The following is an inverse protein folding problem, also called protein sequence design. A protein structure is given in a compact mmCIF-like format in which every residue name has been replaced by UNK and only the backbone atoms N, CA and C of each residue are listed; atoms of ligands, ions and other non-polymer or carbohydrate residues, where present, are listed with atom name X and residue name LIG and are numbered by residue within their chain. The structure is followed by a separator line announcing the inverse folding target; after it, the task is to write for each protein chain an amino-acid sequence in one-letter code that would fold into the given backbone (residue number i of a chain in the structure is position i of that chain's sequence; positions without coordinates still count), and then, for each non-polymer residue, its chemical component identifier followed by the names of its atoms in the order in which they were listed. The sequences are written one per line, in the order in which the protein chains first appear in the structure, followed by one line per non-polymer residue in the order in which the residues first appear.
data_IF_218278561259
#
_entry.id   IF_218278561259
#
_cell.length_a   1.000
_cell.length_b   1.000
_cell.length_c   1.000
_cell.angle_alpha   90.00
_cell.angle_beta   90.00
_cell.angle_gamma   90.00
#
_symmetry.space_group_name_H-M   'P 1'
#
loop_
_entity.id
_entity.type
_entity.pdbx_description
1 polymer ?
#
# COMPACT_ATOMS: atom_id res chain seq x y z
N UNK A 1 7.08 13.90 16.16
CA UNK A 1 7.77 12.42 16.56
C UNK A 1 6.65 11.37 15.88
N UNK A 2 5.37 11.51 15.45
CA UNK A 2 5.44 10.67 15.05
C UNK A 2 5.37 10.49 13.64
N UNK A 3 5.61 11.99 12.68
CA UNK A 3 6.24 11.40 11.31
C UNK A 3 7.33 11.11 11.30
N UNK A 4 8.33 11.07 12.45
CA UNK A 4 9.30 10.55 12.20
C UNK A 4 9.55 8.75 12.75
N UNK A 5 8.71 8.22 13.34
CA UNK A 5 8.01 7.36 13.50
C UNK A 5 7.74 6.56 12.44
N UNK A 6 6.96 6.83 11.84
CA UNK A 6 6.30 6.64 10.61
C UNK A 6 7.55 6.22 9.37
N UNK A 7 8.61 7.08 9.25
CA UNK A 7 9.70 7.42 8.39
C UNK A 7 10.48 6.23 8.47
N UNK A 8 10.93 5.61 10.12
CA UNK A 8 11.99 4.97 10.29
C UNK A 8 11.25 3.31 10.09
N UNK A 9 9.99 3.50 10.92
CA UNK A 9 9.45 1.78 10.16
C UNK A 9 9.15 1.75 8.85
N UNK A 10 8.65 2.79 8.33
CA UNK A 10 8.86 2.68 6.53
C UNK A 10 9.85 1.82 6.11
N UNK A 11 11.12 2.65 6.34
CA UNK A 11 12.35 1.85 6.06
C UNK A 11 12.29 0.30 6.51
N UNK A 12 12.21 -0.25 7.30
CA UNK A 12 12.11 -1.28 8.15
C UNK A 12 11.33 -1.96 7.60
N UNK A 13 10.15 -1.61 6.92
CA UNK A 13 8.23 -2.42 6.41
C UNK A 13 8.85 -2.69 4.80
N UNK A 14 9.31 -1.77 4.72
CA UNK A 14 9.76 -1.82 2.77
C UNK A 14 10.98 -3.15 2.77
N UNK A 15 11.88 -2.97 3.60
CA UNK A 15 12.82 -3.74 3.75
C UNK A 15 12.56 -5.45 4.10
N UNK A 16 11.54 -5.54 5.04
CA UNK A 16 10.74 -6.39 5.40
C UNK A 16 10.06 -7.06 4.22
N UNK A 17 9.12 -6.50 3.47
CA UNK A 17 7.94 -6.64 3.03
C UNK A 17 8.94 -7.41 1.11
N UNK A 18 9.72 -6.73 1.13
CA UNK A 18 10.66 -7.32 0.00
C UNK A 18 11.43 -8.48 0.16
N UNK A 19 11.62 -8.50 1.82
CA UNK A 19 12.22 -9.96 1.90
C UNK A 19 11.10 -11.11 1.75
N UNK A 20 9.83 -10.61 2.30
CA UNK A 20 8.95 -12.08 2.17
C UNK A 20 8.26 -12.26 0.70
N UNK A 21 8.59 -11.09 0.29
CA UNK A 21 8.09 -10.95 -1.42
C UNK A 21 9.07 -12.20 -2.38
N UNK A 22 9.94 -12.70 -1.34
CA UNK A 22 10.84 -13.58 -2.14
C UNK A 22 10.62 -14.97 -1.40
N UNK A 23 9.79 -14.98 -0.21
CA UNK A 23 10.08 -16.38 0.29
C UNK A 23 8.04 -16.79 0.24
N UNK A 24 7.46 -15.73 0.16
CA UNK A 24 5.94 -15.91 -0.13
C UNK A 24 5.19 -15.52 -1.56
N UNK A 25 4.15 -16.46 -1.97
CA UNK A 25 3.41 -15.34 -3.33
C UNK A 25 3.14 -14.08 -2.80
N UNK A 26 3.49 -12.99 -3.73
CA UNK A 26 3.83 -11.54 -3.70
C UNK A 26 2.41 -11.14 -3.94
N UNK A 27 1.50 -11.45 -4.46
CA UNK A 27 0.10 -11.29 -4.56
C UNK A 27 -1.00 -11.09 -3.07
N UNK A 28 -0.24 -12.83 -1.91
CA UNK A 28 -0.72 -12.51 -0.56
C UNK A 28 0.24 -11.68 -0.15
N UNK A 29 1.32 -11.16 -0.17
CA UNK A 29 2.09 -10.31 0.74
C UNK A 29 1.44 -8.68 0.71
N UNK A 30 0.97 -8.49 -0.65
CA UNK A 30 -0.05 -7.08 -0.81
C UNK A 30 -1.12 -7.41 -0.45
N UNK A 31 -1.76 -8.29 -0.36
CA UNK A 31 -3.13 -8.33 -0.19
C UNK A 31 -3.08 -8.17 1.69
N UNK A 32 -2.19 -8.73 2.34
CA UNK A 32 -2.08 -8.61 3.64
C UNK A 32 -1.37 -7.48 4.12
N UNK A 33 -0.47 -6.29 3.21
CA UNK A 33 0.04 -5.23 3.65
C UNK A 33 -1.67 -4.15 3.75
N UNK A 34 -2.39 -4.15 2.56
CA UNK A 34 -3.29 -3.53 2.51
C UNK A 34 -4.51 -4.13 3.57
N UNK A 35 -5.26 -5.03 3.94
CA UNK A 35 -5.61 -5.57 4.84
C UNK A 35 -5.20 -4.73 6.08
N UNK A 36 -3.90 -5.38 6.65
CA UNK A 36 -3.45 -4.60 8.01
C UNK A 36 -3.16 -3.40 7.85
N UNK A 37 -3.12 -2.44 7.01
CA UNK A 37 -2.99 -1.27 6.93
C UNK A 37 -4.49 -0.75 7.41
N UNK A 38 -5.96 -1.48 6.53
CA UNK A 38 -7.34 -1.27 7.11
C UNK A 38 -7.10 -1.24 8.29
N UNK A 39 -6.58 -2.35 8.56
CA UNK A 39 -6.93 -2.58 10.86
C UNK A 39 -6.43 -1.72 11.10
N UNK A 40 -4.75 -0.75 10.92
CA UNK A 40 -4.53 0.21 11.27
C UNK A 40 -5.22 1.48 11.51
N UNK A 41 -5.76 2.03 10.30
CA UNK A 41 -6.71 3.10 10.32
C UNK A 41 -7.98 3.15 11.00
N UNK A 42 -8.80 1.63 11.29
CA UNK A 42 -9.28 1.78 12.15
C UNK A 42 -9.13 1.17 13.39
N UNK A 43 -7.71 1.07 13.98
CA UNK A 43 -7.27 1.12 15.33
C UNK A 43 -7.50 2.48 15.55
N UNK A 44 -6.63 3.67 14.62
CA UNK A 44 -6.55 5.30 14.80
C UNK A 44 -7.50 5.68 14.95
N UNK A 45 -9.07 5.99 14.22
CA UNK A 45 -9.98 6.04 14.30
C UNK A 45 -11.15 6.01 15.25
N UNK A 46 -10.81 4.78 16.05
CA UNK A 46 -11.54 4.52 17.36
C UNK A 46 -11.30 4.38 18.43
N UNK A 47 -9.81 5.14 18.51
CA UNK A 47 -9.71 4.37 19.83
C UNK A 47 -9.13 6.24 20.17
N UNK A 48 -9.36 5.69 21.94
CA UNK A 48 -9.22 7.37 22.17
C UNK A 48 -7.27 7.91 21.80
N UNK A 49 -7.86 9.62 21.65
CA UNK A 49 -6.70 10.21 21.39
C UNK A 49 -5.42 9.69 22.44
N UNK A 50 -4.50 9.06 22.69
CA UNK A 50 -3.26 9.11 23.44
C UNK A 50 -1.85 8.96 22.83
N UNK A 51 -0.93 9.35 23.77
CA UNK A 51 0.66 9.13 23.23
C UNK A 51 0.58 7.83 23.12
N UNK A 52 0.56 7.00 23.36
CA UNK A 52 0.90 4.94 23.16
C UNK A 52 0.19 4.94 22.02
N UNK A 53 -1.57 5.19 22.17
CA UNK A 53 -2.47 4.75 20.59
C UNK A 53 -1.85 5.21 19.44
N UNK A 54 -0.92 6.75 19.71
CA UNK A 54 -0.42 7.73 18.65
C UNK A 54 1.40 6.93 18.11
N UNK A 55 1.42 6.78 19.25
CA UNK A 55 3.00 5.81 19.13
C UNK A 55 2.80 4.53 17.94
N UNK A 56 1.34 3.90 18.77
CA UNK A 56 1.22 2.36 17.76
C UNK A 56 0.85 2.31 16.78
N UNK A 57 0.23 3.28 16.60
CA UNK A 57 -0.31 4.03 14.84
C UNK A 57 0.64 4.15 14.08
N UNK A 58 1.92 4.97 14.62
CA UNK A 58 3.18 5.57 13.71
C UNK A 58 4.10 4.53 13.29
N UNK A 59 3.85 3.33 14.26
CA UNK A 59 4.87 2.33 14.34
C UNK A 59 4.06 1.29 12.84
N UNK A 60 2.73 1.28 13.54
CA UNK A 60 2.17 -0.19 12.33
C UNK A 60 2.04 0.82 11.04
N UNK A 61 1.20 1.94 10.99
CA UNK A 61 1.28 2.42 10.00
C UNK A 61 2.48 2.36 9.07
N UNK A 62 3.80 2.66 9.88
CA UNK A 62 4.81 3.26 9.09
C UNK A 62 5.58 1.85 8.48
N UNK A 63 5.43 0.97 9.39
CA UNK A 63 5.82 -0.31 8.59
C UNK A 63 5.20 -0.71 7.27
N UNK A 64 3.70 -0.63 7.39
CA UNK A 64 3.02 -0.73 6.22
C UNK A 64 3.05 -0.20 4.66
N UNK A 65 2.97 1.29 4.80
CA UNK A 65 3.64 2.85 3.98
C UNK A 65 3.93 2.27 2.92
N UNK A 66 5.39 2.30 2.74
CA UNK A 66 5.48 2.26 1.46
C UNK A 66 6.06 0.47 0.74
N UNK A 67 5.52 -0.23 2.03
CA UNK A 67 6.15 -2.00 1.94
C UNK A 67 5.26 -2.62 0.88
N UNK A 68 4.20 -2.04 -0.06
CA UNK A 68 3.80 -2.13 -0.86
C UNK A 68 4.30 -2.68 -1.96
N UNK A 69 5.60 -1.60 -2.28
CA UNK A 69 6.46 -1.19 -3.61
C UNK A 69 7.49 -2.47 -3.69
N UNK A 70 8.50 -3.24 -2.93
CA UNK A 70 9.29 -3.88 -3.73
C UNK A 70 8.16 -5.22 -4.13
N UNK A 71 6.94 -5.58 -3.42
CA UNK A 71 6.17 -6.73 -3.63
C UNK A 71 5.48 -6.38 -5.22
N UNK A 72 4.84 -5.41 -5.66
CA UNK A 72 4.46 -4.90 -6.75
C UNK A 72 5.30 -5.19 -8.04
N UNK A 73 6.41 -4.24 -7.37
CA UNK A 73 7.65 -4.68 -8.49
C UNK A 73 7.95 -6.29 -9.21
N UNK A 74 7.79 -6.79 -7.62
CA UNK A 74 8.48 -8.07 -7.84
C UNK A 74 7.38 -9.27 -8.83
N UNK A 75 5.91 -8.54 -8.75
CA UNK A 75 4.66 -8.96 -9.37
C UNK A 75 4.92 -9.07 -10.86
N UNK A 76 4.98 -7.41 -11.02
CA UNK A 76 5.02 -7.26 -12.45
C UNK A 76 6.54 -7.54 -12.96
N UNK A 77 7.40 -7.78 -12.41
CA UNK A 77 8.52 -8.19 -12.93
C UNK A 77 8.50 -10.04 -12.99
N UNK A 78 7.68 -10.73 -12.28
CA UNK A 78 7.78 -12.21 -12.72
C UNK A 78 6.44 -12.77 -13.47
N UNK A 79 5.56 -11.80 -13.34
CA UNK A 79 4.80 -11.63 -14.88
C UNK A 79 4.79 -11.83 -16.04
N UNK A 80 5.31 -10.47 -16.33
CA UNK A 80 5.63 -9.72 -17.45
C UNK A 80 7.30 -9.96 -18.11
N UNK A 81 8.22 -10.51 -16.93
CA UNK A 81 9.52 -10.28 -17.28
C UNK A 81 9.98 -9.27 -17.17
N UNK A 82 11.74 -9.18 -17.03
CA UNK A 82 12.40 -7.53 -16.53
C UNK A 82 12.73 -7.08 -17.94
N UNK A 83 12.46 -7.50 -19.00
CA UNK A 83 13.12 -6.83 -20.56
C UNK A 83 12.32 -5.30 -20.86
N UNK A 84 11.10 -4.99 -19.79
CA UNK A 84 10.13 -4.14 -20.22
C UNK A 84 9.86 -3.40 -18.30
N UNK A 85 10.68 -3.80 -17.61
CA UNK A 85 10.39 -3.11 -16.08
C UNK A 85 10.05 -2.13 -15.71
N UNK A 86 10.84 -1.24 -16.66
CA UNK A 86 11.13 0.23 -16.01
C UNK A 86 9.18 0.66 -16.65
N UNK A 87 9.76 0.34 -17.68
CA UNK A 87 8.04 0.83 -18.50
C UNK A 87 6.93 0.78 -17.91
N UNK A 88 7.09 -1.17 -17.44
CA UNK A 88 5.56 -1.10 -16.52
C UNK A 88 5.66 -0.67 -15.46
N UNK A 89 6.59 -0.97 -14.89
CA UNK A 89 6.74 -0.07 -13.55
C UNK A 89 6.16 1.48 -13.03
N UNK A 90 6.60 2.57 -14.62
CA UNK A 90 6.34 3.44 -14.59
C UNK A 90 4.87 4.09 -15.01
N UNK A 91 4.23 2.91 -15.38
CA UNK A 91 2.66 3.32 -16.05
C UNK A 91 2.21 2.86 -14.57
N UNK A 92 2.36 1.55 -13.42
CA UNK A 92 2.17 1.34 -12.14
C UNK A 92 2.21 2.69 -10.89
N UNK A 93 3.60 2.94 -11.68
CA UNK A 93 3.67 4.76 -10.44
C UNK A 93 3.11 6.14 -10.92
N UNK A 94 2.85 5.59 -12.47
CA UNK A 94 1.57 6.59 -12.52
C UNK A 94 0.28 6.78 -11.74
N UNK A 95 -0.35 5.53 -12.14
CA UNK A 95 -0.83 5.05 -11.30
C UNK A 95 -1.41 5.57 -9.33
N UNK A 96 -0.88 5.60 -9.45
CA UNK A 96 0.02 5.47 -7.83
C UNK A 96 -0.14 7.18 -7.22
N UNK A 97 0.54 8.19 -8.62
CA UNK A 97 0.82 9.26 -8.33
C UNK A 97 -0.79 9.81 -8.55
N UNK A 98 -1.47 9.66 -9.56
CA UNK A 98 -2.93 9.86 -9.65
C UNK A 98 -3.76 9.50 -8.43
N UNK A 99 -4.02 8.30 -7.98
CA UNK A 99 -4.25 8.01 -6.26
C UNK A 99 -3.77 8.89 -5.70
N UNK A 100 -2.70 9.33 -5.17
CA UNK A 100 -2.09 10.01 -4.53
C UNK A 100 -2.72 11.53 -4.40
N UNK A 101 -2.89 12.43 -5.82
CA UNK A 101 -3.49 13.36 -5.90
C UNK A 101 -5.19 13.49 -5.72
N UNK A 102 -5.58 12.74 -5.67
CA UNK A 102 -7.12 12.25 -5.70
C UNK A 102 -7.82 12.13 -4.69
N UNK A 103 -6.27 11.66 -3.39
CA UNK A 103 -6.52 11.41 -2.03
C UNK A 103 -6.34 12.82 -1.46
N UNK A 104 -5.20 13.20 -1.86
CA UNK A 104 -4.71 14.70 -1.13
C UNK A 104 -6.14 15.72 -1.59
N UNK A 105 -6.26 15.63 -2.73
CA UNK A 105 -7.53 16.80 -2.87
C UNK A 105 -9.11 16.50 -2.41
N UNK A 106 -9.26 15.11 -2.56
CA UNK A 106 -10.13 14.70 -1.80
C UNK A 106 -10.73 14.61 -0.22
N UNK A 107 -9.32 14.87 0.47
CA UNK A 107 -9.20 15.04 1.80
C UNK A 107 -9.03 16.15 2.08
N UNK A 108 -8.62 16.94 1.12
CA UNK A 108 -9.03 18.68 1.35
C UNK A 108 -11.29 19.06 1.13
N UNK A 109 -11.40 18.52 0.03
CA UNK A 109 -12.45 18.62 -0.11
C UNK A 109 -13.89 18.41 0.98
N UNK A 110 -13.39 16.84 1.60
CA UNK A 110 -14.20 16.44 2.91
C UNK A 110 -14.15 17.63 3.77
N UNK A 111 -13.06 17.83 4.74
CA UNK A 111 -12.42 19.06 5.20
C UNK A 111 -13.27 20.70 5.41
N UNK A 112 -13.51 20.65 3.85
CA UNK A 112 -14.29 21.82 4.00
C UNK A 112 -15.91 21.79 4.02
N UNK A 113 -16.03 20.82 3.32
CA UNK A 113 -17.60 20.32 3.73
C UNK A 113 -18.39 19.86 4.93
N UNK A 114 -17.18 19.31 5.91
CA UNK A 114 -17.68 19.11 7.14
C UNK A 114 -16.94 18.83 8.34
N UNK A 115 -15.75 19.93 8.10
CA UNK A 115 -14.57 20.50 9.31
C UNK A 115 -14.22 19.44 9.81
N UNK A 116 -14.19 17.86 9.42
CA UNK A 116 -13.05 17.42 9.46
C UNK A 116 -12.83 15.97 8.63
N UNK A 117 -12.19 15.50 9.21
CA UNK A 117 -11.40 14.45 8.13
C UNK A 117 -11.73 12.42 8.15
N UNK A 118 -13.42 12.36 8.81
CA UNK A 118 -13.64 11.27 9.03
C UNK A 118 -14.02 10.66 7.79
N UNK A 119 -14.28 11.64 6.91
CA UNK A 119 -14.45 10.55 5.72
C UNK A 119 -13.56 10.37 5.02
N UNK A 120 -12.57 10.98 5.13
CA UNK A 120 -11.45 10.62 4.48
C UNK A 120 -10.56 9.30 5.04
N UNK A 121 -11.11 9.21 5.93
CA UNK A 121 -11.03 8.01 6.90
C UNK A 121 -11.57 6.73 6.55
N UNK A 122 -12.37 6.80 6.57
CA UNK A 122 -13.46 6.25 6.16
C UNK A 122 -13.57 5.04 4.38
N UNK A 123 -13.15 6.68 3.46
CA UNK A 123 -12.81 6.10 2.19
C UNK A 123 -11.73 5.19 2.33
N UNK A 124 -10.33 6.01 3.09
CA UNK A 124 -8.76 5.34 3.28
C UNK A 124 -9.52 3.55 3.84
N UNK A 125 -10.34 3.55 4.44
CA UNK A 125 -10.75 2.18 5.07
C UNK A 125 -10.87 1.28 4.27
N UNK A 126 -12.04 1.86 3.45
CA UNK A 126 -12.65 0.84 2.50
C UNK A 126 -11.77 0.75 1.13
N UNK A 127 -11.38 1.57 0.93
CA UNK A 127 -10.01 1.31 -0.53
C UNK A 127 -8.91 0.74 0.05
N UNK A 128 -8.37 0.27 1.28
CA UNK A 128 -7.64 -0.45 1.83
C UNK A 128 -8.01 -1.81 1.94
N UNK A 129 -9.49 -2.00 1.89
CA UNK A 129 -10.25 -3.13 1.78
C UNK A 129 -10.44 -4.11 0.66
N UNK A 130 -10.58 -2.88 0.04
CA UNK A 130 -10.56 -3.39 -1.41
C UNK A 130 -9.27 -3.86 -1.99
N UNK A 131 -8.50 -2.93 -1.89
CA UNK A 131 -7.11 -3.25 -2.91
C UNK A 131 -6.22 -4.63 -2.06
N UNK A 132 -6.74 -4.83 -0.80
CA UNK A 132 -6.46 -6.84 -0.25
C UNK A 132 -7.23 -7.07 -0.39
N UNK A 133 -8.49 -7.09 -1.17
CA UNK A 133 -8.95 -8.42 -1.61
C UNK A 133 -8.89 -8.51 -3.25
N UNK A 134 -8.62 -7.50 -4.11
CA UNK A 134 -8.48 -7.25 -5.21
C UNK A 134 -6.62 -7.89 -5.98
N UNK A 135 -5.91 -8.25 -4.98
CA UNK A 135 -5.15 -8.76 -5.04
C UNK A 135 -4.78 -10.80 -5.10
N UNK A 136 -6.17 -11.00 -4.43
CA UNK A 136 -6.11 -12.54 -4.19
C UNK A 136 -6.61 -12.71 -5.90
N UNK A 137 -6.66 -12.63 -6.64
CA UNK A 137 -7.74 -13.65 -7.66
C UNK A 137 -6.50 -13.29 -8.63
N UNK A 138 -5.47 -12.57 -8.54
CA UNK A 138 -4.15 -11.85 -9.61
C UNK A 138 -3.46 -13.45 -9.26
N UNK A 139 -3.18 -13.87 -10.70
CA UNK A 139 -2.50 -15.20 -11.34
C UNK A 139 -0.92 -15.12 -11.40
N UNK A 140 -0.58 -15.36 -10.68
CA UNK A 140 1.10 -15.28 -10.05
C UNK A 140 2.04 -16.42 -11.23
N UNK A 141 1.49 -16.38 -12.54
CA UNK A 141 2.24 -17.27 -13.61
C UNK A 141 3.18 -15.69 -14.45
N UNK A 142 4.07 -16.50 -14.90
CA UNK A 142 4.64 -15.93 -16.27
C UNK A 142 4.29 -15.81 -17.60
N UNK A 143 3.76 -14.86 -18.42
CA UNK A 143 3.61 -15.06 -19.91
C UNK A 143 4.40 -15.68 -20.52
N UNK A 144 4.50 -16.50 -20.77
CA UNK A 144 4.77 -17.15 -21.97
C UNK A 144 4.95 -16.24 -22.98
N UNK A 145 6.07 -15.61 -23.70
CA UNK A 145 6.40 -15.08 -24.96
C UNK A 145 6.43 -15.96 -25.79
N UNK A 146 6.03 -16.14 -26.97
CA UNK A 146 6.20 -17.21 -28.34
C UNK A 146 7.36 -16.28 -28.73
N UNK A 147 8.63 -16.55 -28.45
CA UNK A 147 9.54 -15.75 -30.03
C UNK A 147 9.09 -15.65 -30.99
N UNK A 148 9.23 -15.27 -31.90
CA UNK A 148 8.69 -14.83 -33.22
C UNK A 148 10.22 -15.70 -33.54
N UNK A 149 10.45 -16.64 -34.75
CA UNK A 149 11.44 -17.15 -34.99
C UNK A 149 12.38 -16.06 -35.96
#
# INVERSE_FOLDING_TARGET
MILALVGVFNMIGTMGSGYLATKFSKKKVLSAIYLLRGVSLIYFLYLPPSIFNSVVFGVTFGLLWLSTVPPTNGLVGHIFGTKHIGLLYGIVFVSHQIGSFLGAYLGGVFYEMHGNFDYAWYVSIALSIFAGLIHLPIVEKAIERTQPA
#
